data_IF_253230022843
#
_entry.id   IF_253230022843
#
_cell.length_a   1.000
_cell.length_b   1.000
_cell.length_c   1.000
_cell.angle_alpha   90.00
_cell.angle_beta   90.00
_cell.angle_gamma   90.00
#
_symmetry.space_group_name_H-M   'P 1'
#
loop_
_entity.id
_entity.type
_entity.pdbx_description
1 polymer ?
#
# COMPACT_ATOMS: atom_id res chain seq x y z
N UNK A 1 -36.42 11.24 -7.43
CA UNK A 1 -36.09 11.41 -6.41
C UNK A 1 -35.41 12.85 -5.94
N UNK A 2 -35.40 13.55 -4.94
CA UNK A 2 -34.67 14.43 -5.02
C UNK A 2 -33.38 14.54 -4.75
N UNK A 3 -32.87 16.09 -5.59
CA UNK A 3 -31.53 15.78 -6.19
C UNK A 3 -30.67 17.29 -5.32
N UNK A 4 -31.47 17.75 -4.23
CA UNK A 4 -31.23 18.84 -3.13
C UNK A 4 -30.15 17.74 -1.87
N UNK A 5 -29.06 18.60 -2.39
CA UNK A 5 -27.56 18.20 -1.81
C UNK A 5 -28.09 19.12 -0.01
N UNK A 6 -28.06 17.96 1.02
CA UNK A 6 -28.46 18.19 2.06
C UNK A 6 -26.79 18.90 2.56
N UNK A 7 -26.76 20.06 2.88
CA UNK A 7 -25.46 20.51 3.39
C UNK A 7 -24.91 19.87 4.97
N UNK A 8 -26.13 19.36 5.60
CA UNK A 8 -26.41 19.11 7.27
C UNK A 8 -25.21 17.44 6.68
N UNK A 9 -25.26 16.51 5.63
CA UNK A 9 -24.67 15.40 5.78
C UNK A 9 -24.00 14.98 5.20
N UNK A 10 -22.73 14.30 5.80
CA UNK A 10 -21.70 13.47 4.78
C UNK A 10 -21.96 13.07 3.74
N UNK A 11 -20.62 13.04 1.95
CA UNK A 11 -21.09 12.20 1.21
C UNK A 11 -20.65 10.90 1.49
N UNK A 12 -21.21 9.86 1.71
CA UNK A 12 -20.75 8.94 2.18
C UNK A 12 -20.77 7.72 0.52
N UNK A 13 -21.37 8.38 -0.35
CA UNK A 13 -21.76 7.72 -1.76
C UNK A 13 -20.61 7.60 -2.41
N UNK A 14 -19.73 7.93 -2.47
CA UNK A 14 -18.15 7.75 -3.02
C UNK A 14 -17.25 7.16 -2.15
N UNK A 15 -17.64 7.27 -0.57
CA UNK A 15 -16.68 5.95 0.10
C UNK A 15 -17.28 4.69 -0.16
N UNK A 16 -18.13 4.57 0.07
CA UNK A 16 -19.36 3.28 0.03
C UNK A 16 -18.19 2.38 -1.71
N UNK A 17 -18.64 3.39 -2.65
CA UNK A 17 -18.25 2.95 -4.37
C UNK A 17 -16.42 2.30 -3.47
N UNK A 18 -15.82 3.05 -3.55
CA UNK A 18 -14.59 2.83 -3.30
C UNK A 18 -14.29 1.95 -2.52
N UNK A 19 -14.96 1.51 -1.36
CA UNK A 19 -15.23 0.58 0.08
C UNK A 19 -15.06 -0.61 -0.47
N UNK A 20 -16.10 -1.02 -1.09
CA UNK A 20 -16.52 -1.83 -2.31
C UNK A 20 -14.97 -2.28 -3.40
N UNK A 21 -14.75 -1.16 -4.04
CA UNK A 21 -13.99 -1.51 -4.82
C UNK A 21 -12.59 -1.78 -4.15
N UNK A 22 -12.05 -1.18 -3.19
CA UNK A 22 -10.96 -1.52 -2.15
C UNK A 22 -10.87 -3.32 -2.30
N UNK A 23 -12.26 -3.68 -1.42
CA UNK A 23 -12.26 -5.37 -1.25
C UNK A 23 -12.26 -6.09 -2.91
N UNK A 24 -12.67 -5.35 -3.79
CA UNK A 24 -12.58 -5.80 -5.48
C UNK A 24 -11.11 -6.35 -6.05
N UNK A 25 -10.68 -5.34 -5.58
CA UNK A 25 -9.22 -5.18 -6.14
C UNK A 25 -8.04 -5.74 -5.51
N UNK A 26 -8.26 -5.98 -4.31
CA UNK A 26 -7.59 -6.76 -3.39
C UNK A 26 -7.22 -8.25 -3.89
N UNK A 27 -8.61 -8.67 -3.99
CA UNK A 27 -8.83 -9.78 -4.31
C UNK A 27 -8.28 -10.48 -6.16
N UNK A 28 -8.68 -9.98 -6.47
CA UNK A 28 -7.86 -9.29 -7.99
C UNK A 28 -6.74 -9.35 -8.13
N UNK A 29 -5.66 -8.44 -7.05
CA UNK A 29 -4.50 -8.11 -7.10
C UNK A 29 -3.90 -9.37 -6.19
N UNK A 30 -4.25 -9.62 -5.06
CA UNK A 30 -3.78 -10.68 -4.80
C UNK A 30 -4.07 -12.01 -5.41
N UNK A 31 -4.84 -12.14 -6.33
CA UNK A 31 -5.18 -13.32 -6.80
C UNK A 31 -4.14 -13.61 -8.00
N UNK A 32 -3.47 -12.11 -8.76
CA UNK A 32 -2.67 -12.40 -9.55
C UNK A 32 -1.29 -12.53 -8.76
N UNK A 33 -1.25 -12.31 -7.30
CA UNK A 33 0.24 -12.50 -6.80
C UNK A 33 -0.08 -14.10 -6.55
N UNK A 34 -1.00 -14.47 -6.34
CA UNK A 34 -0.55 -16.13 -6.05
C UNK A 34 -0.71 -16.63 -7.42
N UNK A 35 -0.82 -16.16 -8.27
CA UNK A 35 -0.97 -16.90 -9.84
C UNK A 35 0.44 -16.68 -9.77
N UNK A 36 0.48 -15.43 -10.22
CA UNK A 36 2.19 -15.31 -10.33
C UNK A 36 3.46 -15.97 -9.49
N UNK A 37 3.14 -16.13 -8.46
CA UNK A 37 3.51 -17.23 -7.68
C UNK A 37 3.86 -18.21 -7.90
N UNK A 38 2.91 -18.53 -8.58
CA UNK A 38 2.87 -20.67 -8.45
C UNK A 38 3.30 -20.37 -10.52
N UNK A 39 3.30 -19.52 -11.38
CA UNK A 39 4.32 -19.66 -11.98
C UNK A 39 5.75 -19.32 -11.85
N UNK A 40 6.16 -19.27 -10.52
CA UNK A 40 7.45 -19.59 -10.28
C UNK A 40 7.96 -20.78 -10.12
N UNK A 41 7.18 -21.02 -9.15
CA UNK A 41 7.19 -23.14 -8.95
C UNK A 41 6.69 -23.42 -10.23
N UNK A 42 6.08 -23.35 -10.94
CA UNK A 42 5.46 -24.36 -12.13
C UNK A 42 4.98 -23.36 -13.90
N UNK A 43 6.70 -23.24 -14.03
CA UNK A 43 6.32 -22.44 -15.66
C UNK A 43 5.25 -22.79 -16.52
N UNK A 44 5.31 -23.78 -16.54
CA UNK A 44 3.59 -24.20 -17.23
C UNK A 44 2.78 -23.53 -17.36
N UNK A 45 2.40 -22.63 -16.12
CA UNK A 45 1.47 -21.97 -15.91
C UNK A 45 1.78 -20.40 -16.81
N UNK A 46 2.75 -20.34 -17.18
CA UNK A 46 2.90 -19.08 -17.71
C UNK A 46 2.04 -19.41 -19.39
N UNK A 47 1.42 -20.60 -20.17
CA UNK A 47 0.74 -21.59 -21.05
C UNK A 47 1.15 -20.67 -21.88
N UNK A 48 2.55 -20.67 -22.53
CA UNK A 48 3.50 -20.12 -23.75
C UNK A 48 2.37 -19.30 -24.61
N UNK A 49 1.58 -18.06 -23.46
CA UNK A 49 0.80 -17.08 -24.37
C UNK A 49 1.69 -15.89 -23.64
N UNK A 50 1.89 -14.82 -24.67
CA UNK A 50 2.30 -13.85 -24.18
C UNK A 50 2.07 -12.60 -22.81
N UNK A 51 0.11 -12.83 -22.55
CA UNK A 51 -0.53 -11.87 -22.08
C UNK A 51 -0.96 -12.55 -20.66
N UNK A 52 -0.53 -14.27 -20.67
CA UNK A 52 -0.33 -14.54 -19.70
C UNK A 52 1.13 -14.96 -18.92
N UNK A 53 2.06 -14.24 -19.58
CA UNK A 53 3.09 -14.26 -18.81
C UNK A 53 3.67 -13.75 -17.72
N UNK A 54 4.36 -14.60 -16.75
CA UNK A 54 5.16 -13.59 -15.47
C UNK A 54 5.88 -11.93 -15.85
N UNK A 55 6.62 -12.20 -16.88
CA UNK A 55 7.17 -10.82 -17.29
C UNK A 55 6.02 -9.98 -17.37
N UNK A 56 4.78 -10.06 -18.18
CA UNK A 56 3.61 -9.06 -17.96
C UNK A 56 2.75 -8.97 -17.01
N UNK A 57 2.68 -10.31 -16.35
CA UNK A 57 1.22 -10.16 -15.36
C UNK A 57 1.84 -9.39 -13.99
N UNK A 58 3.24 -9.68 -13.54
CA UNK A 58 4.13 -8.89 -12.36
C UNK A 58 3.64 -7.46 -12.03
N UNK A 59 3.99 -6.71 -13.48
CA UNK A 59 3.69 -5.66 -13.35
C UNK A 59 2.14 -5.19 -13.19
N UNK A 60 0.88 -5.84 -13.56
CA UNK A 60 -0.30 -5.82 -13.39
C UNK A 60 -0.62 -6.57 -11.83
N UNK A 61 0.23 -7.45 -11.24
CA UNK A 61 -0.04 -8.07 -9.76
C UNK A 61 0.59 -6.74 -9.05
N UNK A 62 1.46 -6.08 -9.40
CA UNK A 62 2.10 -4.81 -8.82
C UNK A 62 1.49 -3.37 -8.63
N UNK A 63 0.43 -3.30 -9.91
CA UNK A 63 -0.29 -1.97 -10.42
C UNK A 63 -1.30 -2.28 -9.47
N UNK A 64 -2.32 -3.21 -9.49
CA UNK A 64 -3.42 -3.98 -9.10
C UNK A 64 -3.42 -3.75 -6.98
N UNK A 65 -2.47 -4.28 -7.17
CA UNK A 65 -2.23 -4.39 -5.53
C UNK A 65 -1.67 -2.93 -4.66
N UNK A 66 -1.23 -2.48 -5.34
CA UNK A 66 -1.03 -0.67 -5.02
C UNK A 66 -1.61 0.22 -5.04
N UNK A 67 -1.66 0.70 -6.32
CA UNK A 67 -3.14 1.60 -6.94
C UNK A 67 -4.34 1.11 -6.93
N UNK A 68 -4.80 -0.31 -7.32
CA UNK A 68 -6.46 -0.69 -7.57
C UNK A 68 -6.66 -0.76 -5.92
N UNK A 69 -5.73 -1.83 -5.57
CA UNK A 69 -6.15 -1.73 -3.83
C UNK A 69 -6.02 -0.93 -2.72
N UNK A 70 -4.82 -0.71 -2.68
CA UNK A 70 -4.15 0.61 -1.49
C UNK A 70 -4.55 2.02 -1.98
N UNK A 71 -4.73 2.04 -3.70
CA UNK A 71 -5.50 3.28 -3.61
C UNK A 71 -7.09 3.71 -3.58
N UNK A 72 -7.82 2.81 -3.82
CA UNK A 72 -8.98 2.67 -3.43
C UNK A 72 -9.12 2.44 -1.79
N UNK A 73 -8.47 1.75 -1.19
CA UNK A 73 -8.71 2.09 0.44
C UNK A 73 -8.08 3.63 0.96
N UNK A 74 -7.22 4.12 0.11
CA UNK A 74 -6.86 5.77 0.35
C UNK A 74 -8.12 6.87 0.01
N UNK A 75 -8.44 6.33 -0.93
CA UNK A 75 -9.54 7.57 -1.52
C UNK A 75 -10.43 7.15 -0.65
N UNK A 76 -11.54 5.76 -0.26
CA UNK A 76 -12.26 5.47 0.72
C UNK A 76 -11.95 5.99 2.17
N UNK A 77 -10.94 5.55 2.53
CA UNK A 77 -10.66 6.66 4.00
C UNK A 77 -10.23 7.87 4.13
N UNK A 78 -9.31 8.28 3.37
CA UNK A 78 -8.95 9.95 3.08
C UNK A 78 -10.50 10.42 2.93
N UNK A 79 -11.55 10.29 2.14
CA UNK A 79 -12.80 10.55 2.42
C UNK A 79 -13.76 10.61 3.73
N UNK A 80 -13.66 9.74 4.03
CA UNK A 80 -14.17 9.43 5.25
C UNK A 80 -13.78 10.06 6.59
N UNK A 81 -12.91 9.90 6.48
CA UNK A 81 -11.71 10.84 7.68
C UNK A 81 -11.54 11.95 7.67
N UNK A 82 -11.49 12.66 6.16
CA UNK A 82 -11.06 14.05 6.44
C UNK A 82 -13.09 15.12 6.62
N UNK A 83 -14.15 14.22 5.98
CA UNK A 83 -15.84 14.64 6.42
C UNK A 83 -16.00 14.94 8.12
N UNK A 84 -15.16 13.75 8.59
CA UNK A 84 -15.30 13.18 10.01
C UNK A 84 -14.76 14.57 11.36
N UNK A 85 -13.47 14.35 10.70
CA UNK A 85 -12.38 15.42 11.60
C UNK A 85 -12.48 16.81 11.62
N UNK A 86 -12.71 17.05 10.27
CA UNK A 86 -13.13 18.25 9.70
C UNK A 86 -15.17 18.82 10.21
N UNK A 87 -15.39 17.92 10.43
CA UNK A 87 -17.70 17.71 10.42
C UNK A 87 -17.61 18.91 9.51
N UNK A 88 -17.51 18.33 8.42
CA UNK A 88 -17.54 19.00 6.87
C UNK A 88 -17.80 18.07 5.70
N UNK A 89 -19.12 18.18 5.26
CA UNK A 89 -18.97 17.67 3.42
C UNK A 89 -18.15 17.96 2.69
N UNK A 90 -17.38 16.39 2.31
CA UNK A 90 -16.64 16.87 0.98
C UNK A 90 -16.86 17.79 -0.06
N UNK A 91 -15.83 18.80 -0.42
CA UNK A 91 -16.00 19.60 -0.92
C UNK A 91 -16.92 20.34 -2.24
N UNK A 92 -16.90 19.11 -3.15
CA UNK A 92 -17.72 18.72 -4.17
C UNK A 92 -17.81 17.25 -4.43
N UNK A 93 -19.15 16.99 -4.38
CA UNK A 93 -19.88 15.59 -5.14
C UNK A 93 -19.61 15.36 -6.42
N UNK A 94 -19.50 16.03 -7.13
CA UNK A 94 -19.57 15.72 -8.57
C UNK A 94 -17.99 15.66 -8.74
N UNK A 95 -16.95 16.24 -8.19
CA UNK A 95 -15.75 16.10 -8.54
C UNK A 95 -14.59 14.78 -7.49
N UNK A 96 -15.94 14.30 -6.53
CA UNK A 96 -15.34 13.53 -5.72
C UNK A 96 -15.60 12.14 -6.46
N UNK A 97 -17.40 12.13 -7.28
CA UNK A 97 -17.80 10.90 -8.26
C UNK A 97 -16.76 11.10 -9.12
N UNK A 98 -16.03 11.96 -9.92
CA UNK A 98 -14.73 12.11 -11.00
C UNK A 98 -13.95 11.52 -10.53
N UNK A 99 -12.81 11.21 -9.35
CA UNK A 99 -12.24 10.81 -8.84
C UNK A 99 -12.43 8.79 -8.97
N UNK A 100 -13.49 8.85 -8.50
CA UNK A 100 -14.20 7.88 -8.49
C UNK A 100 -13.52 7.15 -9.91
N UNK A 101 -14.68 7.29 -10.65
CA UNK A 101 -14.42 6.96 -12.25
C UNK A 101 -13.61 7.47 -12.47
N UNK A 102 -13.36 8.27 -13.03
CA UNK A 102 -11.54 8.61 -13.26
C UNK A 102 -10.56 7.26 -12.31
N UNK A 103 -10.19 7.50 -11.62
CA UNK A 103 -9.78 6.14 -10.81
C UNK A 103 -9.63 4.42 -11.20
N UNK A 104 -11.58 4.33 -11.39
CA UNK A 104 -11.31 3.10 -12.00
C UNK A 104 -11.22 3.12 -13.39
N UNK A 105 -11.29 3.77 -13.94
CA UNK A 105 -10.71 4.06 -15.76
C UNK A 105 -9.24 3.23 -15.74
N UNK A 106 -8.35 4.15 -14.67
CA UNK A 106 -7.27 4.46 -14.58
C UNK A 106 -6.77 2.54 -14.52
N UNK A 107 -7.31 2.16 -13.47
CA UNK A 107 -7.21 0.63 -13.39
C UNK A 107 -7.90 -0.10 -14.37
N UNK A 108 -8.80 -0.21 -14.80
CA UNK A 108 -9.05 -0.90 -15.88
C UNK A 108 -7.99 -0.60 -17.13
N UNK A 109 -7.72 0.36 -17.72
CA UNK A 109 -6.41 0.71 -18.33
C UNK A 109 -5.37 -0.28 -18.38
N UNK A 110 -5.13 -0.20 -16.30
CA UNK A 110 -4.03 -1.19 -16.36
C UNK A 110 -4.61 -2.60 -16.84
N UNK A 111 -5.37 -3.05 -16.65
CA UNK A 111 -5.74 -4.21 -16.36
C UNK A 111 -5.50 -4.54 -17.70
N UNK A 112 -5.67 -3.70 -18.86
CA UNK A 112 -5.74 -3.89 -20.62
C UNK A 112 -4.33 -3.99 -21.05
N UNK A 113 -3.91 -2.58 -20.75
CA UNK A 113 -2.48 -2.33 -21.20
C UNK A 113 -0.98 -3.40 -20.82
N UNK A 114 -1.11 -3.39 -19.47
CA UNK A 114 0.03 -4.36 -19.66
C UNK A 114 0.53 -5.63 -19.77
N UNK A 115 -1.24 -6.70 -19.50
CA UNK A 115 -0.86 -7.77 -19.99
C UNK A 115 -0.58 -8.14 -22.10
N UNK A 116 -0.97 -6.81 -23.07
CA UNK A 116 -1.03 -6.20 -23.97
C UNK A 116 0.53 -5.74 -24.16
N UNK A 117 1.21 -5.47 -23.36
CA UNK A 117 2.66 -5.39 -22.81
C UNK A 117 3.30 -3.92 -23.09
N UNK A 118 2.34 -3.10 -23.04
CA UNK A 118 2.50 -1.37 -22.99
C UNK A 118 3.41 -1.01 -21.87
N UNK A 119 4.22 -0.89 -21.81
CA UNK A 119 4.83 -0.94 -20.52
C UNK A 119 6.38 0.38 -20.82
N UNK A 120 6.33 1.20 -19.65
CA UNK A 120 6.99 2.23 -19.35
C UNK A 120 8.69 1.44 -19.09
N UNK A 121 8.48 0.28 -18.42
CA UNK A 121 9.96 -0.50 -17.84
C UNK A 121 10.11 -0.07 -16.47
N UNK A 122 9.65 1.01 -15.92
CA UNK A 122 9.49 1.45 -15.12
C UNK A 122 9.04 1.09 -13.32
N UNK A 123 9.70 0.38 -12.91
CA UNK A 123 8.48 -0.30 -11.36
C UNK A 123 7.80 0.87 -10.52
N UNK A 124 6.52 0.60 -10.77
CA UNK A 124 5.17 0.96 -10.10
C UNK A 124 5.06 2.86 -10.78
N UNK A 125 5.43 2.61 -12.03
CA UNK A 125 5.19 3.82 -12.92
C UNK A 125 4.77 3.26 -14.43
N UNK A 126 4.82 1.69 -14.22
CA UNK A 126 4.83 0.88 -15.48
C UNK A 126 3.64 1.40 -16.65
N UNK A 127 2.62 2.40 -16.42
CA UNK A 127 1.38 2.34 -17.23
C UNK A 127 2.08 4.10 -17.96
N UNK A 128 1.77 4.11 -19.35
CA UNK A 128 1.94 4.40 -20.50
C UNK A 128 1.17 5.80 -20.23
N UNK A 129 1.99 6.63 -21.15
CA UNK A 129 2.28 8.67 -20.83
C UNK A 129 0.67 8.90 -21.20
N UNK A 130 -0.37 8.32 -21.57
CA UNK A 130 -2.17 8.93 -21.61
C UNK A 130 -2.56 8.64 -20.74
N UNK A 131 -1.91 7.37 -19.94
CA UNK A 131 -2.73 7.14 -18.19
C UNK A 131 -2.09 7.61 -17.47
N UNK A 132 -0.72 8.32 -17.73
CA UNK A 132 -0.12 9.06 -16.68
C UNK A 132 -0.69 10.36 -16.61
N UNK A 133 -1.48 11.10 -17.98
CA UNK A 133 -1.96 12.21 -17.82
C UNK A 133 -3.63 11.84 -17.26
N UNK A 134 -4.11 10.79 -17.64
CA UNK A 134 -5.43 10.41 -16.91
C UNK A 134 -5.01 10.35 -14.68
N UNK A 135 -4.08 9.89 -14.54
CA UNK A 135 -3.65 9.77 -13.27
C UNK A 135 -3.37 10.88 -12.56
N UNK A 136 -2.65 12.11 -13.47
CA UNK A 136 -2.25 13.15 -12.91
C UNK A 136 -3.60 14.44 -12.80
N UNK A 137 -4.56 13.74 -14.30
CA UNK A 137 -5.55 14.48 -13.80
C UNK A 137 -6.89 14.56 -12.55
N UNK A 138 -6.92 12.95 -12.58
CA UNK A 138 -7.60 12.52 -11.60
C UNK A 138 -6.98 13.07 -9.92
N UNK A 139 -5.80 12.88 -9.74
CA UNK A 139 -4.99 12.90 -8.84
C UNK A 139 -5.15 14.40 -8.33
N UNK A 140 -4.46 15.24 -9.29
CA UNK A 140 -5.29 16.82 -8.99
C UNK A 140 -6.62 17.40 -8.74
N UNK A 141 -7.51 16.76 -9.29
CA UNK A 141 -8.95 16.72 -8.62
C UNK A 141 -9.16 15.85 -7.32
N UNK A 142 -8.21 15.14 -6.67
CA UNK A 142 -8.57 14.52 -5.44
C UNK A 142 -7.98 15.65 -4.09
N UNK A 143 -7.18 15.51 -5.14
CA UNK A 143 -6.04 17.03 -3.87
C UNK A 143 -6.89 18.09 -4.16
N UNK A 144 -7.74 18.84 -4.81
CA UNK A 144 -8.90 20.09 -4.92
C UNK A 144 -9.87 19.26 -3.97
N UNK A 145 -10.18 18.42 -4.32
CA UNK A 145 -11.66 17.80 -3.08
C UNK A 145 -10.69 17.87 -1.78
N UNK A 146 -9.91 17.40 -1.27
CA UNK A 146 -9.41 16.94 0.03
C UNK A 146 -8.77 18.09 0.71
N UNK A 147 -7.84 18.84 0.10
CA UNK A 147 -7.62 19.66 0.64
C UNK A 147 -9.14 21.39 0.69
N UNK A 148 -9.77 21.28 -0.70
CA UNK A 148 -11.07 22.11 -0.17
C UNK A 148 -11.97 21.53 1.29
N UNK A 149 -11.96 20.29 0.96
CA UNK A 149 -12.85 19.97 2.32
C UNK A 149 -11.73 20.34 3.79
N UNK A 150 -10.91 20.41 4.07
CA UNK A 150 -10.46 20.79 4.99
C UNK A 150 -10.38 22.33 4.78
N UNK A 151 -10.69 23.27 3.86
CA UNK A 151 -10.76 24.61 4.56
C UNK A 151 -12.11 25.18 4.28
N UNK A 152 -12.97 23.65 4.39
CA UNK A 152 -14.42 24.13 5.14
C UNK A 152 -14.97 23.30 6.26
N UNK A 153 -13.45 23.10 7.23
CA UNK A 153 -13.67 22.71 8.57
C UNK A 153 -14.11 23.35 9.74
N UNK A 154 -14.86 22.70 10.74
CA UNK A 154 -15.39 23.79 11.65
C UNK A 154 -14.38 23.59 12.42
N UNK A 155 -13.85 23.47 13.13
CA UNK A 155 -12.56 23.38 13.80
C UNK A 155 -11.28 24.26 13.58
N UNK A 156 -10.89 24.94 14.63
CA UNK A 156 -9.78 25.67 14.14
C UNK A 156 -8.64 24.54 13.60
N UNK A 157 -8.24 24.01 14.34
CA UNK A 157 -6.99 22.72 14.52
C UNK A 157 -7.21 21.44 13.12
N UNK A 158 -6.03 21.47 12.31
CA UNK A 158 -6.98 20.30 11.59
C UNK A 158 -6.14 18.67 12.17
N UNK A 159 -6.90 17.65 12.48
CA UNK A 159 -6.31 16.61 12.99
C UNK A 159 -4.76 16.04 12.08
N UNK A 160 -4.18 15.63 13.06
CA UNK A 160 -2.68 14.77 12.59
C UNK A 160 -2.93 13.88 11.02
N UNK A 161 -4.44 12.78 11.54
CA UNK A 161 -4.10 11.88 10.35
C UNK A 161 -3.95 12.81 9.34
N UNK A 162 -4.14 14.17 8.34
CA UNK A 162 -4.87 15.01 7.69
C UNK A 162 -3.85 15.22 7.29
N UNK A 163 -2.75 15.58 8.05
CA UNK A 163 -1.28 16.20 7.82
C UNK A 163 -0.89 14.86 7.22
N UNK A 164 -1.02 13.88 7.48
CA UNK A 164 -0.27 12.81 6.65
C UNK A 164 -1.39 12.52 5.04
N UNK A 165 -2.52 12.26 5.64
CA UNK A 165 -3.40 12.53 3.83
C UNK A 165 -2.75 13.67 3.09
N UNK A 166 -2.55 14.80 3.94
CA UNK A 166 -2.19 16.01 2.29
C UNK A 166 -0.58 16.08 2.00
N UNK A 167 0.27 15.20 3.42
CA UNK A 167 1.37 15.02 2.36
C UNK A 167 1.80 14.06 1.53
N UNK A 168 0.48 12.80 1.43
CA UNK A 168 0.73 11.84 0.84
C UNK A 168 -0.29 12.45 -0.86
N UNK A 169 -0.71 13.09 -0.76
CA UNK A 169 -1.41 13.89 -1.97
C UNK A 169 -0.69 14.21 -2.23
N UNK A 170 -0.11 15.71 -2.04
CA UNK A 170 1.06 16.25 -2.64
C UNK A 170 2.45 15.84 -3.27
N UNK A 171 3.34 15.04 -2.23
CA UNK A 171 3.99 14.28 -2.86
C UNK A 171 3.82 13.15 -3.72
N UNK A 172 3.03 12.38 -3.80
CA UNK A 172 2.55 11.34 -4.81
C UNK A 172 2.28 12.35 -6.06
N UNK A 173 1.55 13.09 -5.89
CA UNK A 173 1.07 14.37 -7.64
C UNK A 173 2.77 14.62 -7.83
N UNK A 174 3.57 15.16 -6.76
CA UNK A 174 5.04 15.54 -7.44
C UNK A 174 5.92 14.48 -8.01
N UNK A 175 6.17 13.45 -6.78
CA UNK A 175 6.47 11.83 -7.53
C UNK A 175 6.24 11.63 -8.80
N UNK A 176 4.65 11.53 -8.92
CA UNK A 176 4.22 10.99 -10.06
C UNK A 176 4.35 11.70 -11.64
N UNK A 177 4.33 13.24 -11.45
CA UNK A 177 4.88 14.26 -12.69
C UNK A 177 5.91 14.10 -13.42
N UNK A 178 7.20 14.00 -12.15
CA UNK A 178 8.44 14.14 -12.18
C UNK A 178 9.31 12.82 -13.09
N UNK A 179 8.84 11.48 -12.30
CA UNK A 179 9.36 10.46 -12.35
C UNK A 179 8.45 10.12 -14.35
N UNK A 180 7.49 10.58 -14.45
CA UNK A 180 7.04 10.17 -15.97
C UNK A 180 7.08 11.26 -16.97
N UNK A 181 8.21 12.45 -16.75
CA UNK A 181 8.27 12.99 -17.85
C UNK A 181 9.13 11.97 -18.83
N UNK A 182 8.09 11.97 -20.05
CA UNK A 182 8.99 10.89 -21.16
C UNK A 182 8.62 11.61 -22.03
N UNK A 183 9.30 11.54 -23.23
CA UNK A 183 8.86 11.44 -24.60
C UNK A 183 7.62 10.75 -25.39
N UNK A 184 6.40 10.75 -25.63
CA UNK A 184 5.68 10.13 -26.35
C UNK A 184 5.73 9.94 -27.41
N UNK A 185 6.61 8.88 -28.49
CA UNK A 185 6.50 7.96 -29.82
C UNK A 185 5.44 7.32 -30.49
N UNK A 186 4.39 6.98 -29.99
CA UNK A 186 3.09 6.35 -30.03
C UNK A 186 2.50 6.60 -29.43
N UNK A 187 0.87 6.65 -29.41
CA UNK A 187 0.03 6.26 -28.44
C UNK A 187 0.09 5.78 -27.19
N UNK A 188 0.94 4.27 -27.25
CA UNK A 188 1.32 3.43 -26.34
C UNK A 188 2.47 3.12 -25.90
N UNK A 189 3.23 3.95 -26.92
CA UNK A 189 4.80 4.22 -26.34
C UNK A 189 5.66 5.65 -25.60
N UNK A 190 6.42 5.51 -25.15
CA UNK A 190 7.30 6.52 -24.63
C UNK A 190 8.69 6.35 -24.12
N UNK A 191 9.64 7.25 -24.00
CA UNK A 191 10.80 6.98 -23.50
C UNK A 191 10.90 8.42 -22.74
N UNK A 192 11.67 7.49 -21.69
CA UNK A 192 11.66 8.67 -20.44
C UNK A 192 12.96 9.58 -20.51
N UNK A 193 12.58 11.25 -20.39
CA UNK A 193 13.76 11.98 -20.25
C UNK A 193 14.72 11.85 -19.77
N UNK A 194 15.14 10.96 -18.88
CA UNK A 194 16.18 10.49 -18.40
C UNK A 194 16.83 9.05 -18.63
N UNK A 195 18.06 9.30 -18.42
CA UNK A 195 18.79 7.86 -18.99
C UNK A 195 19.69 7.55 -18.02
N UNK A 196 20.59 6.26 -17.41
CA UNK A 196 21.74 5.77 -16.79
C UNK A 196 21.16 5.84 -15.58
N UNK A 197 22.10 6.58 -14.68
CA UNK A 197 22.06 6.84 -13.54
C UNK A 197 21.04 8.09 -12.96
N UNK A 198 21.46 8.61 -14.17
CA UNK A 198 20.01 9.69 -13.61
C UNK A 198 19.11 9.36 -13.07
N UNK A 199 18.59 8.12 -14.13
CA UNK A 199 16.94 7.73 -14.76
C UNK A 199 16.91 6.72 -13.51
N UNK A 200 17.90 5.95 -12.91
CA UNK A 200 18.02 5.42 -12.08
C UNK A 200 17.28 5.93 -10.59
N UNK A 201 18.02 6.99 -10.57
CA UNK A 201 18.33 8.16 -8.97
C UNK A 201 16.65 8.45 -8.81
N UNK A 202 15.96 9.21 -10.15
CA UNK A 202 14.55 9.43 -10.16
C UNK A 202 13.75 8.31 -10.11
N UNK A 203 13.78 6.96 -10.71
CA UNK A 203 13.29 6.20 -10.49
C UNK A 203 13.07 5.63 -9.25
N UNK A 204 13.99 5.95 -8.22
CA UNK A 204 13.87 5.18 -7.02
C UNK A 204 14.15 6.14 -6.05
N UNK A 205 14.29 7.36 -6.46
CA UNK A 205 13.79 8.67 -5.63
C UNK A 205 11.64 8.42 -5.71
N UNK A 206 11.27 7.66 -7.10
CA UNK A 206 9.89 7.81 -6.90
C UNK A 206 9.61 6.58 -6.14
N UNK A 207 9.94 5.46 -6.64
CA UNK A 207 9.62 4.32 -6.47
C UNK A 207 9.80 3.95 -4.56
N UNK A 208 10.84 4.32 -4.12
CA UNK A 208 11.17 4.53 -2.84
C UNK A 208 9.49 5.56 -2.14
N UNK A 209 9.45 6.77 -2.45
CA UNK A 209 8.65 7.75 -2.31
C UNK A 209 6.94 7.14 -2.30
N UNK A 210 7.05 6.13 -3.62
CA UNK A 210 5.75 5.76 -3.71
C UNK A 210 5.29 4.93 -2.52
N UNK A 211 6.45 3.80 -2.00
CA UNK A 211 6.34 3.36 -0.53
C UNK A 211 6.27 4.40 0.70
N UNK A 212 6.69 5.33 0.87
CA UNK A 212 6.79 6.13 1.55
C UNK A 212 5.92 6.94 1.58
N UNK A 213 5.14 7.54 0.62
CA UNK A 213 3.84 8.37 0.77
C UNK A 213 2.57 7.77 0.22
N UNK A 214 2.66 7.18 -0.41
CA UNK A 214 1.82 6.25 -0.78
C UNK A 214 1.22 5.30 -0.15
N UNK A 215 2.11 4.33 0.51
CA UNK A 215 1.94 2.76 1.80
C UNK A 215 2.44 3.29 2.70
N UNK A 216 3.00 4.31 2.95
CA UNK A 216 3.35 4.41 4.72
C UNK A 216 2.49 5.60 5.10
N UNK A 217 2.82 6.83 4.19
CA UNK A 217 1.96 8.50 5.34
C UNK A 217 0.73 8.13 5.12
N UNK A 218 0.58 7.76 3.71
CA UNK A 218 -1.20 8.06 3.84
C UNK A 218 -1.74 6.65 4.46
N UNK A 219 -1.68 5.73 4.50
CA UNK A 219 -1.73 4.51 5.84
C UNK A 219 -1.65 5.07 6.94
N UNK A 220 -0.37 5.57 7.41
CA UNK A 220 -0.21 6.17 8.75
C UNK A 220 -1.37 7.26 9.07
N UNK A 221 -2.00 7.99 8.17
CA UNK A 221 -3.33 8.86 7.80
C UNK A 221 -4.32 8.06 8.39
N UNK A 222 -4.77 6.66 7.94
CA UNK A 222 -5.57 5.25 8.38
C UNK A 222 -5.57 5.28 9.81
N UNK A 223 -3.97 4.87 10.30
CA UNK A 223 -3.66 4.32 11.39
C UNK A 223 -4.31 5.75 12.34
N UNK A 224 -4.04 7.02 12.40
CA UNK A 224 -4.63 7.82 13.13
C UNK A 224 -5.78 8.06 13.72
N UNK A 225 -6.95 7.87 12.47
CA UNK A 225 -7.92 7.73 12.80
C UNK A 225 -8.37 6.44 13.11
N UNK A 226 -8.22 5.22 12.77
CA UNK A 226 -9.15 3.71 12.84
C UNK A 226 -8.60 3.78 14.27
N UNK A 227 -7.09 3.62 14.76
CA UNK A 227 -6.85 3.31 15.91
C UNK A 227 -7.26 3.14 16.90
N UNK A 228 -7.30 4.60 17.19
CA UNK A 228 -8.18 5.67 18.55
C UNK A 228 -9.28 5.45 18.57
N UNK A 229 -10.15 5.19 17.34
CA UNK A 229 -11.70 5.50 16.81
C UNK A 229 -12.34 3.85 17.40
N UNK A 230 -11.60 3.08 16.60
CA UNK A 230 -11.90 1.10 17.83
C UNK A 230 -11.32 1.23 18.57
N UNK A 231 -10.32 1.79 19.51
CA UNK A 231 -10.15 1.06 20.60
C UNK A 231 -10.39 2.01 21.52
N UNK A 232 -11.43 3.01 21.02
CA UNK A 232 -11.97 4.17 22.01
C UNK A 232 -11.58 5.02 22.90
N UNK A 233 -10.01 5.14 22.43
CA UNK A 233 -8.95 5.99 23.79
C UNK A 233 -8.81 7.03 23.39
N UNK A 234 -7.92 8.52 23.94
CA UNK A 234 -7.13 9.40 23.12
C UNK A 234 -6.17 9.02 22.11
N UNK A 235 -5.43 9.47 21.19
CA UNK A 235 -4.35 9.33 20.51
C UNK A 235 -2.73 9.33 22.03
N UNK A 236 -2.33 8.85 21.79
CA UNK A 236 -0.95 8.73 23.33
C UNK A 236 -0.42 10.25 23.24
N UNK A 237 0.13 10.64 21.80
CA UNK A 237 1.47 11.65 22.25
C UNK A 237 1.36 12.27 21.08
N UNK A 238 0.70 14.08 21.41
CA UNK A 238 0.79 14.54 20.25
C UNK A 238 2.08 15.62 20.14
N UNK A 239 3.10 15.27 20.56
CA UNK A 239 4.09 15.87 20.47
C UNK A 239 5.09 14.59 19.59
N UNK A 240 4.65 13.71 19.70
CA UNK A 240 5.33 12.57 18.88
C UNK A 240 4.71 12.56 17.60
N UNK A 241 3.22 12.90 17.60
CA UNK A 241 2.93 13.11 16.30
C UNK A 241 3.47 14.23 15.25
N UNK A 242 3.72 15.19 16.31
CA UNK A 242 4.64 16.53 15.21
C UNK A 242 5.75 16.06 14.85
N UNK A 243 6.72 15.54 16.00
CA UNK A 243 8.10 15.15 15.70
C UNK A 243 7.78 13.99 14.49
N UNK A 244 7.62 13.12 14.87
CA UNK A 244 7.31 11.86 13.54
C UNK A 244 6.95 12.73 12.53
N UNK A 245 6.12 13.31 12.58
CA UNK A 245 5.34 13.53 11.33
C UNK A 245 6.43 14.39 10.08
N UNK A 246 7.17 15.25 11.11
CA UNK A 246 7.90 16.22 9.97
C UNK A 246 9.08 15.40 9.68
N UNK A 247 9.78 15.06 10.70
CA UNK A 247 10.94 14.55 10.90
C UNK A 247 11.09 13.23 9.40
N UNK A 248 9.30 12.66 9.26
CA UNK A 248 9.43 11.70 8.45
C UNK A 248 8.68 11.94 7.33
N UNK A 249 8.11 12.99 6.84
CA UNK A 249 7.94 13.51 5.42
C UNK A 249 9.66 13.79 5.02
N UNK A 250 10.36 14.42 5.85
CA UNK A 250 11.25 15.09 5.17
C UNK A 250 12.73 14.37 5.20
N UNK A 251 12.92 13.19 5.80
CA UNK A 251 13.78 12.11 5.33
C UNK A 251 13.48 10.86 4.68
N UNK A 252 12.18 10.94 4.18
CA UNK A 252 11.91 9.50 3.63
C UNK A 252 12.37 10.02 2.01
N UNK A 253 12.24 11.16 1.56
CA UNK A 253 12.71 11.83 0.50
C UNK A 253 14.43 11.16 0.24
N UNK A 254 15.15 11.15 0.62
CA UNK A 254 16.42 11.20 0.39
C UNK A 254 16.24 9.74 0.61
N UNK A 255 15.82 8.82 1.03
CA UNK A 255 16.07 7.55 0.89
C UNK A 255 16.18 6.14 -0.55
N UNK A 256 15.78 6.91 -1.26
CA UNK A 256 15.44 6.30 -2.81
C UNK A 256 16.69 5.86 -2.52
N UNK A 257 18.44 6.63 -3.06
CA UNK A 257 19.73 5.79 -3.14
C UNK A 257 20.17 4.48 -2.38
N UNK A 258 18.99 3.81 -1.29
CA UNK A 258 19.70 2.52 -0.74
C UNK A 258 18.81 1.60 -1.76
N UNK A 259 18.59 1.38 -2.90
CA UNK A 259 17.74 0.94 -4.05
C UNK A 259 19.26 0.50 -5.09
N UNK A 260 19.86 0.89 -4.60
CA UNK A 260 21.20 1.53 -5.51
C UNK A 260 22.34 1.21 -5.54
N UNK A 261 22.81 0.78 -4.53
CA UNK A 261 23.64 0.80 -3.53
C UNK A 261 24.83 -0.59 -4.53
N UNK A 262 25.85 -0.16 -4.60
CA UNK A 262 27.05 -0.74 -5.19
C UNK A 262 26.80 -0.95 -7.00
N UNK A 263 25.59 -0.01 -7.17
CA UNK A 263 25.53 -0.06 -8.72
C UNK A 263 26.59 1.03 -9.30
N UNK A 264 26.16 1.80 -10.74
CA UNK A 264 26.72 3.15 -11.33
C UNK A 264 26.00 4.34 -10.65
N UNK A 265 25.24 4.00 -9.66
CA UNK A 265 25.17 5.59 -9.00
C UNK A 265 26.20 6.28 -8.36
N UNK A 266 26.60 7.95 -8.06
CA UNK A 266 27.83 7.76 -7.76
C UNK A 266 27.81 7.54 -6.09
N UNK A 267 28.83 7.09 -5.89
CA UNK A 267 29.26 6.87 -4.00
C UNK A 267 28.57 7.48 -3.07
N UNK A 268 28.46 9.01 -3.44
CA UNK A 268 28.14 10.23 -2.26
C UNK A 268 26.72 9.61 -2.12
N UNK A 269 25.86 9.54 -3.53
CA UNK A 269 24.34 9.76 -3.68
C UNK A 269 23.78 8.44 -2.63
N UNK A 270 24.78 6.67 -2.64
CA UNK A 270 24.23 6.01 -2.11
C UNK A 270 24.62 6.09 -0.65
N UNK A 271 25.81 6.71 -0.33
CA UNK A 271 26.25 6.85 1.35
C UNK A 271 25.40 7.64 1.92
N UNK A 272 24.49 9.00 1.36
CA UNK A 272 23.50 9.94 1.99
C UNK A 272 22.46 8.90 1.88
N UNK A 273 21.51 8.14 0.98
CA UNK A 273 20.91 7.00 0.65
C UNK A 273 20.69 6.12 2.43
N UNK A 274 21.62 5.87 2.74
CA UNK A 274 22.06 4.77 3.19
C UNK A 274 21.87 5.51 4.84
N UNK A 275 22.68 6.96 4.97
CA UNK A 275 22.40 7.86 6.18
C UNK A 275 20.85 7.90 6.62
N UNK A 276 20.41 8.51 5.99
CA UNK A 276 18.72 8.93 5.72
C UNK A 276 18.07 7.76 5.68
N UNK A 277 18.30 6.81 5.62
CA UNK A 277 17.40 5.11 6.06
C UNK A 277 17.85 4.86 7.02
N UNK A 278 18.62 4.98 7.47
CA UNK A 278 18.78 4.71 9.21
C UNK A 278 18.32 5.69 9.99
N UNK A 279 18.52 6.93 9.75
CA UNK A 279 17.71 7.98 10.73
C UNK A 279 16.49 7.52 10.22
N UNK A 280 15.86 7.39 9.28
CA UNK A 280 14.02 7.14 8.91
C UNK A 280 13.76 6.23 9.98
N UNK A 281 14.31 5.53 10.50
CA UNK A 281 13.77 4.19 11.79
C UNK A 281 13.31 5.10 12.73
N UNK A 282 13.67 6.10 13.38
CA UNK A 282 13.34 6.58 14.54
C UNK A 282 11.89 6.98 14.35
N UNK A 283 11.39 8.05 13.34
CA UNK A 283 10.07 8.59 12.93
C UNK A 283 9.28 8.03 12.50
N UNK A 284 9.87 6.84 11.81
CA UNK A 284 8.74 5.34 11.57
C UNK A 284 8.40 4.71 12.58
N UNK A 285 9.04 4.42 13.49
CA UNK A 285 8.86 3.60 14.78
C UNK A 285 8.13 4.97 15.82
N UNK A 286 8.05 6.17 15.49
CA UNK A 286 7.43 6.79 16.37
C UNK A 286 5.87 7.05 16.21
N UNK A 287 5.46 6.56 14.50
CA UNK A 287 4.11 6.31 13.78
C UNK A 287 3.62 5.04 14.84
N UNK A 288 4.52 3.73 14.74
CA UNK A 288 4.27 2.75 15.55
C UNK A 288 4.21 2.93 17.12
N UNK A 289 5.08 3.34 17.74
CA UNK A 289 4.74 3.88 19.29
C UNK A 289 3.60 4.51 19.33
N UNK A 290 3.15 5.52 18.92
CA UNK A 290 1.79 6.43 19.34
C UNK A 290 0.69 5.35 18.44
N UNK A 291 0.74 4.65 17.60
CA UNK A 291 -0.58 3.64 17.44
C UNK A 291 -0.57 2.87 18.56
N UNK A 292 0.39 2.03 19.53
CA UNK A 292 0.18 0.51 20.02
C UNK A 292 0.03 1.47 21.46
N UNK A 293 0.77 2.70 21.79
CA UNK A 293 0.66 3.17 23.23
C UNK A 293 -0.35 4.00 23.11
N UNK A 294 -1.24 4.17 22.22
CA UNK A 294 -3.06 4.45 22.52
C UNK A 294 -3.47 3.31 22.66
N UNK A 295 -3.49 1.84 22.53
CA UNK A 295 -4.38 1.01 23.18
C UNK A 295 -3.72 0.73 24.76
N UNK A 296 -2.32 1.59 25.26
CA UNK A 296 -2.28 1.29 26.53
C UNK A 296 -3.47 1.55 27.14
N UNK A 297 -3.78 0.07 28.36
CA UNK A 297 -4.78 0.35 29.61
C UNK A 297 -6.69 -0.45 28.56
N UNK A 298 -6.59 -0.56 27.09
CA UNK A 298 -7.32 -1.47 26.21
C UNK A 298 -6.42 -2.87 25.31
N UNK A 299 -5.84 -3.01 26.00
CA UNK A 299 -4.86 -4.33 25.45
C UNK A 299 -5.75 -5.54 25.41
N UNK A 300 -6.87 -5.61 26.82
CA UNK A 300 -7.99 -6.30 27.02
C UNK A 300 -9.05 -6.92 25.55
N UNK A 301 -8.60 -5.46 25.45
CA UNK A 301 -10.17 -5.41 23.61
C UNK A 301 -9.60 -6.29 22.42
N UNK A 302 -8.27 -6.97 22.38
CA UNK A 302 -7.61 -7.89 21.32
C UNK A 302 -7.90 -9.29 21.37
N UNK A 303 -8.84 -9.57 23.46
CA UNK A 303 -9.25 -10.69 23.02
C UNK A 303 -10.49 -10.98 22.62
N UNK A 304 -11.21 -9.61 22.41
CA UNK A 304 -12.91 -9.74 21.95
C UNK A 304 -13.35 -8.89 20.40
N UNK A 305 -12.24 -8.11 20.12
CA UNK A 305 -12.10 -7.32 19.01
C UNK A 305 -11.22 -7.46 17.55
N UNK A 306 -11.80 -8.28 16.53
CA UNK A 306 -11.04 -9.20 15.73
C UNK A 306 -10.24 -7.88 14.62
N UNK A 307 -11.39 -6.82 14.72
CA UNK A 307 -10.98 -5.62 14.15
C UNK A 307 -9.85 -4.76 14.63
N UNK A 308 -9.78 -4.63 15.83
CA UNK A 308 -8.12 -3.92 16.43
C UNK A 308 -7.19 -4.97 16.32
N UNK A 309 -7.38 -6.30 16.73
CA UNK A 309 -6.07 -7.54 16.20
C UNK A 309 -5.93 -6.82 14.39
N UNK A 310 -6.41 -6.51 13.90
CA UNK A 310 -5.77 -6.31 12.60
C UNK A 310 -4.96 -4.69 12.64
N UNK A 311 -5.80 -3.92 13.30
CA UNK A 311 -5.25 -2.49 13.37
C UNK A 311 -3.45 -2.51 14.19
N UNK A 312 -3.71 -3.71 15.49
CA UNK A 312 -2.58 -3.72 15.92
C UNK A 312 -1.27 -4.25 15.22
N UNK A 313 -1.81 -5.67 14.90
CA UNK A 313 -0.95 -6.51 14.11
C UNK A 313 -0.26 -5.67 13.18
N UNK A 314 -1.13 -5.30 12.14
CA UNK A 314 -0.76 -3.59 11.67
C UNK A 314 0.30 -3.22 11.72
N UNK A 315 0.54 -2.79 12.99
CA UNK A 315 1.77 -1.89 13.64
C UNK A 315 2.75 -2.65 13.71
N UNK A 316 2.69 -3.40 14.49
CA UNK A 316 3.81 -4.89 14.58
C UNK A 316 4.70 -5.12 13.38
N UNK A 317 3.85 -5.83 12.19
CA UNK A 317 4.25 -5.50 10.84
C UNK A 317 5.24 -4.39 10.19
N UNK A 318 4.48 -3.43 10.55
CA UNK A 318 4.83 -1.59 9.83
C UNK A 318 5.82 -1.57 10.87
N UNK A 319 6.30 -1.58 12.44
CA UNK A 319 7.82 -1.67 12.52
C UNK A 319 8.63 -2.20 12.55
N UNK A 320 8.12 -4.07 12.14
CA UNK A 320 9.29 -4.35 11.90
C UNK A 320 9.93 -4.43 10.86
N UNK A 321 8.90 -4.62 9.24
CA UNK A 321 9.27 -3.67 8.22
C UNK A 321 10.17 -2.54 7.89
N UNK A 322 9.85 -1.15 9.10
CA UNK A 322 10.35 -0.28 8.92
C UNK A 322 11.75 -0.21 10.13
N UNK A 323 11.99 -1.28 10.61
CA UNK A 323 13.08 -1.69 10.83
C UNK A 323 14.11 -2.34 10.26
N UNK A 324 13.90 -3.39 9.23
CA UNK A 324 14.27 -4.46 8.23
C UNK A 324 14.79 -3.08 7.23
N UNK A 325 14.02 -2.41 6.99
CA UNK A 325 14.78 -1.75 5.46
C UNK A 325 15.15 -0.89 6.13
N UNK A 326 15.56 0.14 6.90
CA UNK A 326 17.09 0.71 7.53
C UNK A 326 18.29 -0.71 7.77
N UNK A 327 18.11 -1.56 7.90
CA UNK A 327 19.19 -2.59 7.82
C UNK A 327 19.28 -3.05 6.68
N UNK A 328 18.41 -3.40 5.55
CA UNK A 328 18.84 -3.69 4.38
C UNK A 328 19.51 -2.43 3.30
N UNK A 329 19.49 -0.83 4.18
CA UNK A 329 20.03 0.24 3.61
C UNK A 329 21.30 0.00 4.29
N UNK A 330 21.86 -0.29 4.78
CA UNK A 330 22.94 -0.44 4.84
C UNK A 330 23.94 -1.28 4.11
N UNK A 331 24.75 -0.62 3.59
CA UNK A 331 25.45 -1.04 2.04
C UNK A 331 25.73 -2.84 2.54
N UNK A 332 26.43 -2.89 3.39
CA UNK A 332 26.57 -4.06 3.79
C UNK A 332 25.67 -5.94 3.35
N UNK A 333 24.78 -4.91 4.31
CA UNK A 333 23.39 -6.00 4.61
C UNK A 333 22.87 -6.26 2.95
N UNK A 334 23.06 -4.67 2.33
CA UNK A 334 22.49 -4.89 0.90
C UNK A 334 23.53 -5.69 -0.28
N UNK A 335 24.68 -5.74 0.00
CA UNK A 335 25.57 -6.84 -0.91
C UNK A 335 24.96 -7.79 -0.83
N UNK A 336 24.16 -8.26 0.05
CA UNK A 336 23.60 -9.75 0.56
C UNK A 336 22.06 -10.20 0.30
N UNK A 337 21.53 -8.53 0.62
CA UNK A 337 19.89 -8.86 -0.12
C UNK A 337 19.48 -8.36 -1.14
N UNK A 338 20.24 -7.50 -2.30
CA UNK A 338 19.85 -7.06 -3.40
C UNK A 338 19.77 -7.87 -4.20
N UNK A 339 19.02 -7.79 -5.34
CA UNK A 339 18.68 -9.15 -6.20
C UNK A 339 17.96 -10.44 -5.65
N UNK A 340 18.14 -10.67 -4.44
CA UNK A 340 17.18 -11.60 -3.78
C UNK A 340 16.02 -11.93 -3.37
N UNK A 341 15.28 -12.73 -2.91
CA UNK A 341 14.19 -13.01 -2.44
C UNK A 341 14.00 -12.22 -1.20
N UNK A 342 14.72 -11.81 -0.69
CA UNK A 342 14.89 -10.68 0.37
C UNK A 342 14.42 -9.84 0.30
N UNK A 343 14.30 -9.04 -0.76
CA UNK A 343 13.62 -8.00 -1.26
C UNK A 343 12.04 -8.25 -1.21
N UNK A 344 11.88 -9.33 -1.71
CA UNK A 344 10.51 -9.36 -1.98
C UNK A 344 9.68 -10.10 -0.56
N UNK A 345 10.83 -10.19 0.46
CA UNK A 345 9.93 -10.51 1.56
C UNK A 345 9.74 -9.21 2.57
N UNK A 346 10.67 -8.36 2.24
CA UNK A 346 10.73 -7.40 2.92
C UNK A 346 9.57 -6.35 2.15
N UNK A 347 9.63 -6.35 0.83
CA UNK A 347 7.77 -6.05 0.63
C UNK A 347 6.66 -6.34 0.67
N UNK A 348 6.87 -7.60 1.28
CA UNK A 348 5.69 -8.24 1.16
C UNK A 348 5.29 -8.52 3.09
N UNK A 349 6.54 -8.12 3.91
CA UNK A 349 6.09 -7.83 5.28
C UNK A 349 5.12 -6.65 5.11
N UNK A 350 5.71 -5.90 4.39
CA UNK A 350 4.75 -4.26 4.37
C UNK A 350 3.29 -4.08 4.00
N UNK A 351 3.78 -4.87 2.56
CA UNK A 351 2.67 -4.91 1.83
C UNK A 351 1.19 -5.53 2.37
N UNK A 352 1.35 -6.95 3.09
CA UNK A 352 0.60 -7.69 3.39
C UNK A 352 0.49 -7.48 4.81
N UNK A 353 1.93 -7.32 5.77
CA UNK A 353 1.58 -7.29 7.11
C UNK A 353 1.39 -5.84 7.67
N UNK A 354 1.57 -4.65 7.31
CA UNK A 354 1.00 -3.39 7.59
C UNK A 354 0.14 -3.21 6.45
N UNK A 355 0.14 -2.94 5.51
CA UNK A 355 -1.13 -1.92 4.58
C UNK A 355 -2.02 -2.46 4.11
N UNK A 356 -2.13 -3.99 3.52
CA UNK A 356 -3.02 -4.54 3.98
C UNK A 356 -4.12 -5.04 4.85
N UNK A 357 -3.44 -5.25 6.15
CA UNK A 357 -3.87 -5.72 7.47
C UNK A 357 -4.75 -4.09 8.20
N UNK A 358 -3.82 -2.87 8.13
CA UNK A 358 -4.03 -1.66 8.48
C UNK A 358 -5.74 -1.26 7.69
N UNK A 359 -5.32 -1.79 6.37
CA UNK A 359 -6.25 -1.74 5.10
C UNK A 359 -7.88 -2.28 5.48
N UNK A 360 -7.83 -3.57 5.78
CA UNK A 360 -8.72 -4.73 6.04
C UNK A 360 -9.33 -4.77 7.71
N UNK A 361 -8.88 -4.29 8.57
CA UNK A 361 -9.36 -2.95 9.95
C UNK A 361 -9.85 -1.86 9.87
N UNK A 362 -9.42 -1.35 8.97
CA UNK A 362 -10.17 -0.02 8.42
C UNK A 362 -11.51 -0.06 7.98
N UNK A 363 -11.50 -0.95 6.85
CA UNK A 363 -12.70 -1.80 5.88
C UNK A 363 -13.43 -2.55 6.74
N UNK A 364 -13.27 -3.21 7.39
CA UNK A 364 -14.00 -3.61 8.48
C UNK A 364 -14.79 -2.46 9.83
N UNK A 365 -14.00 -1.57 10.11
CA UNK A 365 -14.71 -0.27 10.44
C UNK A 365 -15.95 0.09 9.76
N UNK A 366 -15.14 0.68 9.15
CA UNK A 366 -15.64 1.94 8.06
C UNK A 366 -17.26 1.24 7.34
N UNK A 367 -16.84 0.17 6.92
CA UNK A 367 -18.07 -0.25 5.88
C UNK A 367 -19.98 -0.54 6.60
N UNK A 368 -19.43 -1.24 7.45
CA UNK A 368 -20.59 -0.90 8.21
C UNK A 368 -21.21 0.70 8.25
N UNK A 369 -20.58 1.38 8.69
CA UNK A 369 -21.04 2.63 9.56
C UNK A 369 -21.74 3.15 8.03
N UNK A 370 -20.69 3.56 7.18
CA UNK A 370 -20.59 3.76 5.43
C UNK A 370 -22.49 3.23 5.06
N UNK A 371 -22.78 1.86 5.22
CA UNK A 371 -24.13 1.51 5.00
C UNK A 371 -24.93 1.47 6.17
N UNK A 372 -24.90 2.57 7.10
CA UNK A 372 -26.43 2.20 7.84
C UNK A 372 -26.16 1.00 8.85
N UNK A 373 -25.25 0.45 9.09
CA UNK A 373 -25.19 -1.15 9.97
C UNK A 373 -24.21 -0.60 10.77
N UNK A 374 -24.84 -1.10 12.46
CA UNK A 374 -23.96 -1.20 13.39
C UNK A 374 -22.56 -1.52 13.38
N UNK A 375 -22.76 -3.20 12.94
CA UNK A 375 -21.12 -3.86 12.87
C UNK A 375 -21.65 -4.84 12.08
N UNK A 376 -20.60 -5.22 10.94
CA UNK A 376 -19.95 -6.07 10.33
C UNK A 376 -21.00 -7.65 10.43
N UNK A 377 -21.61 -8.44 9.27
CA UNK A 377 -22.47 -9.35 9.26
C UNK A 377 -21.85 -10.27 10.20
N UNK A 378 -20.51 -10.57 10.43
CA UNK A 378 -19.98 -12.02 11.45
C UNK A 378 -18.73 -11.16 11.92
N UNK A 379 -18.44 -11.18 13.10
CA UNK A 379 -17.70 -11.25 13.56
C UNK A 379 -16.20 -12.42 13.83
N UNK A 380 -17.09 -13.62 13.90
CA UNK A 380 -16.25 -14.77 13.60
C UNK A 380 -15.51 -15.17 12.18
N UNK A 381 -16.05 -14.38 11.55
CA UNK A 381 -15.56 -14.36 9.66
C UNK A 381 -14.21 -13.20 10.04
N UNK A 382 -14.18 -11.97 10.58
CA UNK A 382 -13.02 -11.33 10.63
C UNK A 382 -11.96 -11.97 11.32
N UNK A 383 -12.50 -12.62 12.53
CA UNK A 383 -11.27 -12.95 13.46
C UNK A 383 -10.62 -14.67 12.28
N UNK A 384 -11.42 -15.11 11.50
CA UNK A 384 -11.33 -16.24 10.60
C UNK A 384 -10.36 -15.90 9.57
N UNK A 385 -10.87 -14.59 9.59
CA UNK A 385 -9.63 -13.75 8.20
C UNK A 385 -8.37 -13.08 8.85
N UNK A 386 -8.51 -12.84 10.06
CA UNK A 386 -7.55 -12.55 10.57
C UNK A 386 -6.15 -13.31 11.22
N UNK A 387 -6.78 -14.69 11.33
CA UNK A 387 -5.25 -15.70 11.30
C UNK A 387 -5.10 -16.28 10.13
N UNK A 388 -5.69 -16.55 8.74
CA UNK A 388 -5.74 -16.68 7.49
C UNK A 388 -4.55 -15.83 7.02
N UNK A 389 -4.88 -14.44 7.16
CA UNK A 389 -3.91 -13.38 7.14
C UNK A 389 -2.52 -13.28 7.52
N UNK A 390 -2.90 -13.47 8.53
CA UNK A 390 -1.51 -13.77 9.88
C UNK A 390 -0.77 -14.30 8.97
N UNK A 391 -1.18 -15.84 9.24
CA UNK A 391 -0.26 -17.36 9.08
C UNK A 391 0.25 -16.93 7.57
N UNK A 392 -0.79 -16.43 6.75
CA UNK A 392 0.27 -16.19 5.58
C UNK A 392 0.77 -15.59 5.16
N UNK A 393 0.83 -14.39 5.85
CA UNK A 393 2.21 -13.34 6.03
C UNK A 393 3.27 -13.78 6.40
N UNK A 394 2.98 -14.34 7.55
CA UNK A 394 4.17 -15.27 8.54
C UNK A 394 4.97 -16.24 7.31
N UNK A 395 4.10 -17.06 6.59
CA UNK A 395 4.56 -18.05 5.96
C UNK A 395 5.50 -17.86 4.78
N UNK A 396 4.87 -16.59 4.10
CA UNK A 396 5.32 -15.40 2.98
C UNK A 396 6.75 -15.41 3.74
N UNK A 397 7.08 -14.56 4.60
CA UNK A 397 8.32 -13.59 4.88
C UNK A 397 9.56 -14.66 5.21
N UNK A 398 8.84 -15.50 6.40
CA UNK A 398 9.86 -16.47 6.25
C UNK A 398 10.29 -17.42 5.30
N UNK A 399 9.69 -17.58 4.33
CA UNK A 399 9.99 -18.07 2.99
C UNK A 399 10.98 -17.35 2.24
N UNK A 400 10.39 -15.93 1.96
CA UNK A 400 11.32 -15.29 1.48
C UNK A 400 12.89 -15.07 2.37
N UNK A 401 13.17 -15.00 3.80
CA UNK A 401 14.32 -14.85 4.38
C UNK A 401 14.96 -16.20 4.20
N UNK A 402 14.70 -17.32 4.41
CA UNK A 402 15.08 -18.20 3.69
C UNK A 402 15.39 -18.19 2.13
N UNK A 403 14.87 -18.09 1.36
CA UNK A 403 15.46 -17.98 -0.07
C UNK A 403 16.27 -16.61 -0.28
N UNK A 404 16.21 -15.78 0.22
CA UNK A 404 17.11 -14.43 0.27
C UNK A 404 18.06 -14.45 0.73
N UNK A 405 18.56 -15.44 1.87
CA UNK A 405 19.62 -15.55 2.43
C UNK A 405 20.69 -16.45 1.58
N UNK A 406 19.99 -17.52 1.35
CA UNK A 406 20.42 -18.74 0.27
C UNK A 406 20.77 -18.24 -0.83
N UNK A 407 20.03 -17.53 -1.61
CA UNK A 407 20.91 -17.06 -2.67
C UNK A 407 21.77 -16.04 -2.48
N UNK A 408 21.76 -15.12 -1.67
CA UNK A 408 22.74 -13.62 -1.41
C UNK A 408 23.99 -14.81 -1.03
N UNK A 409 23.93 -16.06 -0.45
CA UNK A 409 25.04 -16.57 0.25
C UNK A 409 25.76 -17.29 -0.76
N UNK A 410 24.89 -18.08 -1.32
CA UNK A 410 25.34 -19.13 -2.56
C UNK A 410 25.88 -18.05 -3.83
N UNK A 411 25.33 -17.03 -4.08
CA UNK A 411 26.12 -15.99 -5.88
C UNK A 411 27.22 -15.45 -5.25
N UNK A 412 27.77 -15.69 -3.61
CA UNK A 412 28.70 -14.80 -3.38
C UNK A 412 30.11 -15.79 -2.70
N UNK A 413 29.38 -17.21 -2.56
CA UNK A 413 30.24 -18.21 -2.29
C UNK A 413 31.43 -18.56 -2.97
N UNK A 414 32.59 -18.45 -2.29
CA UNK A 414 33.75 -18.41 -2.90
C UNK A 414 34.82 -19.61 -2.32
N UNK A 415 35.49 -20.62 -2.72
CA UNK A 415 35.98 -21.90 -2.94
C UNK A 415 37.64 -21.81 -2.29
N UNK A 416 37.98 -22.40 -1.29
CA UNK A 416 39.38 -22.23 -1.07
C UNK A 416 40.15 -21.86 -2.63
N UNK A 417 40.08 -22.22 -3.33
CA UNK A 417 41.09 -21.93 -4.80
C UNK A 417 40.54 -20.28 -5.48
N UNK A 418 39.29 -19.66 -5.28
CA UNK A 418 39.19 -18.06 -5.56
C UNK A 418 38.37 -18.31 -6.92
N UNK A 419 37.35 -19.67 -6.96
CA UNK A 419 36.69 -20.35 -7.95
C UNK A 419 34.86 -20.01 -7.61
N UNK A 420 34.00 -19.86 -7.99
CA UNK A 420 32.59 -19.17 -7.53
C UNK A 420 32.11 -21.40 -7.02
N UNK A 421 31.91 -21.15 -6.06
CA UNK A 421 30.96 -22.51 -5.35
C UNK A 421 30.26 -22.93 -5.75
N UNK A 422 29.29 -21.94 -6.54
CA UNK A 422 28.12 -22.98 -7.06
C UNK A 422 27.43 -21.71 -7.99
N UNK A 423 26.91 -22.60 -9.46
CA UNK A 423 26.06 -21.96 -10.40
C UNK A 423 24.82 -21.41 -9.99
N UNK A 424 24.41 -20.65 -11.01
CA UNK A 424 23.32 -19.73 -10.60
C UNK A 424 22.14 -20.80 -10.56
N UNK A 425 21.88 -21.98 -11.56
CA UNK A 425 21.08 -22.92 -11.76
C UNK A 425 20.69 -23.79 -10.20
N UNK A 426 21.90 -23.49 -9.43
CA UNK A 426 22.00 -24.37 -8.40
C UNK A 426 21.24 -23.87 -7.13
N UNK A 427 21.46 -22.32 -6.88
CA UNK A 427 20.58 -21.32 -6.33
C UNK A 427 19.20 -21.21 -6.76
N UNK A 428 18.69 -21.28 -7.60
CA UNK A 428 17.59 -21.17 -8.46
C UNK A 428 16.40 -22.17 -8.40
N UNK A 429 17.80 -23.85 -7.84
CA UNK A 429 16.67 -24.92 -7.59
C UNK A 429 16.62 -25.31 -5.87
N UNK A 430 17.64 -24.31 -5.70
CA UNK A 430 17.89 -24.23 -3.80
C UNK A 430 16.53 -23.28 -3.68
N UNK A 431 16.36 -22.85 -4.44
CA UNK A 431 14.98 -21.45 -4.01
C UNK A 431 13.80 -22.01 -4.49
N UNK A 432 13.17 -23.54 -4.85
CA UNK A 432 12.27 -23.57 -5.37
C UNK A 432 11.20 -24.13 -3.88
N UNK A 433 11.67 -24.69 -3.50
CA UNK A 433 11.07 -24.94 -1.57
C UNK A 433 10.36 -23.53 -1.32
N UNK A 434 11.42 -22.92 -1.57
CA UNK A 434 10.81 -21.42 -0.67
C UNK A 434 9.41 -20.13 -1.48
N UNK A 435 10.00 -21.21 -2.96
CA UNK A 435 8.86 -20.87 -3.91
C UNK A 435 7.39 -21.18 -3.55
N UNK A 436 6.99 -22.43 -3.32
CA UNK A 436 5.85 -23.01 -3.00
C UNK A 436 5.74 -22.79 -1.62
N UNK A 437 6.05 -22.45 -0.37
CA UNK A 437 5.76 -21.91 0.56
C UNK A 437 5.19 -20.17 0.60
N UNK A 438 5.98 -19.68 -0.68
CA UNK A 438 5.60 -18.22 -0.70
C UNK A 438 3.99 -18.41 -1.31
N UNK A 439 3.62 -19.34 -2.53
CA UNK A 439 2.80 -18.97 -2.73
C UNK A 439 1.53 -19.63 -2.20
N UNK A 440 1.54 -20.63 -1.24
CA UNK A 440 0.98 -21.55 -0.26
C UNK A 440 0.43 -19.84 0.90
N UNK A 441 1.24 -19.10 1.47
CA UNK A 441 1.24 -18.20 2.41
C UNK A 441 0.77 -16.81 1.20
N UNK A 442 0.69 -16.93 0.23
CA UNK A 442 -0.11 -15.74 -0.70
C UNK A 442 -1.63 -16.38 -0.46
N UNK A 443 -1.64 -17.57 -0.80
CA UNK A 443 -3.13 -18.53 -0.92
C UNK A 443 -4.00 -18.74 0.30
N UNK A 444 -3.41 -18.65 1.10
CA UNK A 444 -4.03 -18.27 2.85
C UNK A 444 -4.19 -16.77 3.01
N UNK A 445 -3.43 -15.81 2.56
CA UNK A 445 -4.00 -14.61 2.89
C UNK A 445 -5.22 -13.97 1.66
N UNK A 446 -5.06 -14.74 0.52
CA UNK A 446 -6.35 -14.74 -0.30
C UNK A 446 -7.54 -15.09 -0.34
N UNK A 447 -7.36 -16.29 0.75
CA UNK A 447 -8.40 -16.86 1.46
C UNK A 447 -9.48 -15.99 2.54
N UNK A 448 -8.56 -15.54 2.79
CA UNK A 448 -8.77 -14.29 4.14
C UNK A 448 -9.64 -13.31 3.54
N UNK A 449 -9.14 -12.87 2.17
CA UNK A 449 -10.00 -11.65 1.48
C UNK A 449 -11.08 -11.86 1.15
N UNK A 450 -11.10 -13.34 0.19
CA UNK A 450 -12.87 -14.10 -0.10
C UNK A 450 -13.74 -14.25 1.34
N UNK A 451 -13.17 -14.52 2.56
CA UNK A 451 -14.16 -14.15 3.60
C UNK A 451 -14.47 -12.85 3.43
N UNK A 452 -13.79 -11.79 3.51
CA UNK A 452 -13.72 -10.41 3.85
C UNK A 452 -14.89 -10.32 2.92
N UNK A 453 -14.90 -10.07 1.76
CA UNK A 453 -15.60 -10.03 0.31
C UNK A 453 -17.35 -10.92 0.88
N UNK A 454 -17.07 -12.15 1.43
CA UNK A 454 -18.06 -12.53 1.83
C UNK A 454 -19.00 -12.19 2.50
N UNK A 455 -18.60 -11.69 3.68
CA UNK A 455 -18.89 -10.84 4.87
C UNK A 455 -19.69 -9.67 4.49
N UNK A 456 -18.30 -8.73 3.66
CA UNK A 456 -19.08 -7.61 3.57
C UNK A 456 -20.02 -7.39 2.26
N UNK A 457 -20.21 -8.28 1.52
CA UNK A 457 -21.47 -8.56 0.67
C UNK A 457 -22.42 -8.76 1.78
N UNK A 458 -22.56 -9.47 2.48
CA UNK A 458 -23.59 -9.77 3.54
C UNK A 458 -24.28 -8.58 4.66
N UNK A 459 -23.23 -8.40 4.96
CA UNK A 459 -23.31 -7.07 5.43
C UNK A 459 -24.01 -5.75 5.09
N UNK A 460 -23.88 -5.69 3.36
CA UNK A 460 -24.52 -4.54 2.42
C UNK A 460 -25.46 -5.27 1.87
N UNK A 461 -25.56 -6.21 1.66
CA UNK A 461 -27.23 -6.90 1.35
C UNK A 461 -28.50 -6.45 2.30
N UNK A 462 -27.80 -6.39 3.25
CA UNK A 462 -28.74 -6.24 4.83
C UNK A 462 -28.69 -5.10 4.97
N UNK A 463 -28.52 -3.99 4.18
CA UNK A 463 -28.78 -2.55 4.80
C UNK A 463 -29.55 -1.97 3.93
N UNK A 464 -30.53 -1.50 4.53
CA UNK A 464 -31.82 -0.33 3.93
C UNK A 464 -31.10 0.78 3.30
N UNK A 465 -32.07 1.35 2.70
CA UNK A 465 -31.49 2.63 1.74
C UNK A 465 -31.91 4.17 2.43
N UNK A 466 -33.28 4.14 3.28
CA UNK A 466 -33.29 5.07 4.29
C UNK A 466 -32.56 4.72 5.60
N UNK A 467 -31.71 3.43 5.82
CA UNK A 467 -30.62 3.74 7.04
C UNK A 467 -29.22 4.24 6.53
N UNK A 468 -28.65 5.18 5.41
CA UNK A 468 -27.48 5.45 4.75
C UNK A 468 -27.89 6.67 4.76
N UNK A 469 -29.10 8.07 4.95
CA UNK A 469 -29.33 8.90 4.93
C UNK A 469 -29.38 9.76 6.37
N UNK A 470 -29.60 8.62 6.87
CA UNK A 470 -29.37 8.60 8.57
C UNK A 470 -27.82 8.47 8.81
N UNK A 471 -27.23 7.57 8.66
CA UNK A 471 -25.87 7.29 9.05
C UNK A 471 -25.32 8.87 8.54
N UNK A 472 -25.53 8.90 7.54
CA UNK A 472 -24.83 10.18 6.87
C UNK A 472 -25.12 11.62 7.64
N UNK A 473 -26.18 12.14 8.49
CA UNK A 473 -26.08 13.24 9.02
C UNK A 473 -24.90 14.03 9.94
N UNK A 474 -24.64 15.05 9.95
CA UNK A 474 -23.36 15.37 10.64
C UNK A 474 -24.17 15.88 12.19
N UNK A 475 -24.00 15.32 13.05
CA UNK A 475 -24.11 15.37 14.60
C UNK A 475 -23.14 16.53 15.16
#
# INVERSE_FOLDING_TARGET
>A
MSTAISETAYNYKVVRQFAIMTVVWGIIGMGLGVFIAAQLVWPWLNFDLPWTSFGRLRPLHTNAVIFAFGGSALFATSYYVVQRTCQARLFSDSLAAFTFWGWQAVIVLAVITLPQGFTSTKEYAELEWPIDILIAIVWITYALVFFGTIMKRKSKHIYVGNWFFGAFILVTAMLHIVNNLEIPVTWFKSYSLYSGATDAMVQWWYGHNAVGFFLTTGFLGMMYYFVPKQAERPVYSYRLSIVHFWALITLYIWAGPHHLHYTALPDWAQSLGMVMSIILLAPSWGGMINGMMTLSGAWHKLRTDPILRFLVVSLAFYGMSTFEGPMMAIKTVNALSHYTDWTIGHVHAGALGWVAMITIGSMYHLIPKVFGREQMHSIGLINAHFWLATIGTVLYIASMWVNGITQGLMWRAINEDGTLTYSFVEALEASHPGFIVRALGGAFFLTGMLLMAYNAWRTVRAAKPAQYDAAAQIA
#
